data_IF_064249411599
#
_entry.id   IF_064249411599
#
_cell.length_a   1.000
_cell.length_b   1.000
_cell.length_c   1.000
_cell.angle_alpha   90.00
_cell.angle_beta   90.00
_cell.angle_gamma   90.00
#
_symmetry.space_group_name_H-M   'P 1'
#
loop_
_entity.id
_entity.type
_entity.pdbx_description
1 polymer ?
#
# COMPACT_ATOMS: atom_id res chain seq x y z
N UNK A 1 -12.18 -10.93 -5.34
CA UNK A 1 -11.26 -10.58 -4.00
C UNK A 1 -9.93 -11.48 -4.05
N UNK A 2 -8.59 -11.84 -4.03
CA UNK A 2 -7.22 -11.99 -3.74
C UNK A 2 -6.96 -11.79 -2.80
N UNK A 3 -6.26 -12.89 -1.77
CA UNK A 3 -5.79 -12.42 -0.67
C UNK A 3 -4.02 -13.39 -0.72
N UNK A 4 -2.85 -12.43 0.12
CA UNK A 4 -2.30 -12.45 -0.13
C UNK A 4 -1.25 -12.68 1.14
N UNK A 5 -0.28 -13.54 1.40
CA UNK A 5 0.09 -13.65 3.19
C UNK A 5 1.52 -13.72 2.80
N UNK A 6 1.89 -12.59 3.51
CA UNK A 6 3.85 -12.06 3.46
C UNK A 6 4.04 -12.52 5.03
N UNK A 7 4.89 -13.16 5.13
CA UNK A 7 6.00 -13.66 6.32
C UNK A 7 7.07 -12.81 6.49
N UNK A 8 6.74 -12.02 7.04
CA UNK A 8 8.00 -11.41 7.47
C UNK A 8 9.25 -12.29 8.14
N UNK A 9 10.96 -11.44 7.98
CA UNK A 9 11.33 -12.25 8.75
C UNK A 9 11.69 -11.43 10.51
N UNK A 10 12.06 -12.28 11.44
CA UNK A 10 12.86 -11.86 12.51
C UNK A 10 13.27 -10.93 12.66
N UNK A 11 12.70 -9.93 13.60
CA UNK A 11 13.49 -8.40 13.47
C UNK A 11 14.46 -8.66 14.75
N UNK A 12 15.65 -7.86 15.26
CA UNK A 12 16.72 -8.21 16.09
C UNK A 12 16.33 -8.53 17.60
N UNK A 13 15.47 -7.59 18.00
CA UNK A 13 14.40 -7.73 19.37
C UNK A 13 14.27 -9.13 19.56
N UNK A 14 13.21 -9.45 18.28
CA UNK A 14 12.51 -10.96 18.91
C UNK A 14 13.69 -12.13 18.79
N UNK A 15 14.75 -11.77 17.80
CA UNK A 15 15.73 -12.90 17.83
C UNK A 15 16.65 -12.78 19.39
N UNK A 16 16.99 -11.75 19.90
CA UNK A 16 17.65 -11.61 21.07
C UNK A 16 16.73 -11.81 22.14
N UNK A 17 15.39 -11.98 22.24
CA UNK A 17 14.50 -12.44 23.36
C UNK A 17 14.73 -14.35 23.03
N UNK A 18 15.14 -14.44 22.07
CA UNK A 18 15.01 -16.34 22.22
C UNK A 18 13.90 -16.52 21.26
N UNK A 19 13.40 -15.51 20.75
CA UNK A 19 12.14 -16.16 19.00
C UNK A 19 12.85 -16.74 18.69
N UNK A 20 11.93 -17.60 17.92
CA UNK A 20 11.86 -18.94 16.57
C UNK A 20 11.07 -18.80 15.96
N UNK A 21 11.58 -18.59 14.60
CA UNK A 21 10.61 -18.98 13.16
C UNK A 21 9.47 -20.00 13.57
N UNK A 22 8.12 -20.02 13.16
CA UNK A 22 7.48 -20.74 13.70
C UNK A 22 6.21 -21.13 12.83
N UNK A 23 6.31 -20.60 11.36
CA UNK A 23 5.96 -20.81 9.99
C UNK A 23 6.67 -20.97 9.31
N UNK A 24 6.31 -22.15 8.30
CA UNK A 24 6.63 -22.50 7.07
C UNK A 24 6.11 -21.98 6.05
N UNK A 25 6.85 -21.78 4.86
CA UNK A 25 5.89 -21.44 3.61
C UNK A 25 6.00 -22.76 2.34
N UNK A 26 5.08 -22.82 1.72
CA UNK A 26 5.01 -23.72 0.54
C UNK A 26 4.61 -22.81 -0.70
N UNK A 27 5.22 -22.05 -1.33
CA UNK A 27 5.03 -21.50 -2.49
C UNK A 27 4.39 -22.00 -3.67
N UNK A 28 4.57 -23.52 -3.89
CA UNK A 28 3.92 -24.42 -4.68
C UNK A 28 2.80 -24.71 -4.77
N UNK A 29 2.26 -25.09 -3.56
CA UNK A 29 1.00 -24.99 -2.90
C UNK A 29 0.21 -23.56 -2.25
N UNK A 30 0.97 -22.60 -2.15
CA UNK A 30 0.42 -21.57 -1.94
C UNK A 30 -0.19 -21.65 -0.37
N UNK A 31 0.62 -22.35 0.15
CA UNK A 31 0.04 -23.09 1.78
C UNK A 31 1.08 -22.32 2.48
N UNK A 32 0.85 -22.00 3.96
CA UNK A 32 1.69 -21.38 5.09
C UNK A 32 0.99 -22.38 6.20
N UNK A 33 2.32 -23.02 7.16
CA UNK A 33 1.98 -23.99 8.08
C UNK A 33 2.56 -22.95 9.60
N UNK A 34 1.72 -23.46 10.61
CA UNK A 34 2.41 -23.17 11.92
C UNK A 34 1.85 -24.60 12.81
N UNK A 35 3.21 -24.98 13.09
CA UNK A 35 2.86 -26.51 13.62
C UNK A 35 2.16 -27.02 12.97
N UNK A 36 1.18 -27.74 13.25
CA UNK A 36 0.22 -28.80 12.51
C UNK A 36 -0.62 -28.63 11.48
N UNK A 37 -1.02 -27.14 11.64
CA UNK A 37 -2.08 -26.03 11.19
C UNK A 37 -1.28 -25.87 9.82
N UNK A 38 -2.68 -26.29 8.81
CA UNK A 38 -2.06 -25.71 7.82
C UNK A 38 -3.40 -24.56 6.86
N UNK A 39 -2.70 -23.39 6.39
CA UNK A 39 -3.76 -22.54 5.52
C UNK A 39 -3.38 -22.35 4.43
N UNK A 40 -4.44 -21.75 3.83
CA UNK A 40 -4.08 -22.02 2.18
C UNK A 40 -5.13 -20.50 1.45
N UNK A 41 -3.79 -19.91 0.67
CA UNK A 41 -4.31 -18.55 0.24
C UNK A 41 -4.02 -18.38 -1.75
N UNK A 42 -4.06 -17.55 -1.92
CA UNK A 42 -4.03 -17.50 -3.20
C UNK A 42 -2.61 -16.94 -3.26
N UNK A 43 -1.63 -16.77 -2.82
CA UNK A 43 -0.10 -16.44 -2.62
C UNK A 43 0.21 -15.97 -1.39
N UNK A 44 1.36 -16.79 -1.04
CA UNK A 44 2.07 -16.64 0.59
C UNK A 44 3.72 -16.55 -0.34
N UNK A 45 4.23 -15.88 0.29
CA UNK A 45 5.34 -14.88 0.49
C UNK A 45 5.79 -15.25 1.66
N UNK A 46 7.57 -16.00 1.51
CA UNK A 46 8.23 -15.73 2.67
C UNK A 46 9.16 -14.56 3.20
N UNK A 47 9.61 -15.06 3.99
CA UNK A 47 10.92 -13.60 4.60
C UNK A 47 12.24 -12.86 3.68
N UNK A 48 11.74 -14.13 2.75
CA UNK A 48 13.41 -14.24 1.20
C UNK A 48 12.44 -13.69 -0.05
N UNK A 49 11.13 -13.47 -0.60
CA UNK A 49 10.39 -13.13 -1.12
C UNK A 49 10.71 -11.50 -1.70
N UNK A 50 11.03 -11.07 -2.36
CA UNK A 50 11.58 -9.58 -2.32
C UNK A 50 10.50 -8.39 -2.98
N UNK A 51 10.14 -7.40 -2.79
CA UNK A 51 9.57 -6.58 -2.73
C UNK A 51 8.96 -6.00 -4.12
N UNK A 52 10.17 -6.44 -5.35
CA UNK A 52 9.59 -6.71 -6.59
C UNK A 52 8.69 -7.40 -7.27
N UNK A 53 8.81 -8.52 -6.56
CA UNK A 53 8.04 -9.61 -6.81
C UNK A 53 6.41 -10.04 -5.93
N UNK A 54 6.60 -9.25 -4.43
CA UNK A 54 5.36 -8.82 -4.40
C UNK A 54 4.67 -7.88 -5.31
N UNK A 55 5.05 -6.67 -5.89
CA UNK A 55 4.17 -5.84 -6.88
C UNK A 55 4.46 -6.36 -7.98
N UNK A 56 4.89 -7.44 -8.25
CA UNK A 56 4.91 -7.80 -9.89
C UNK A 56 3.33 -8.62 -9.70
N UNK A 57 3.02 -9.55 -8.38
CA UNK A 57 2.46 -10.78 -8.32
C UNK A 57 0.59 -9.79 -7.64
N UNK A 58 1.00 -8.67 -6.73
CA UNK A 58 -0.06 -8.22 -6.07
C UNK A 58 -0.35 -7.09 -6.72
N UNK A 59 0.33 -6.55 -7.57
CA UNK A 59 0.20 -5.18 -7.99
C UNK A 59 -0.34 -4.75 -9.26
N UNK A 60 0.80 -4.98 -10.35
CA UNK A 60 1.16 -4.81 -11.45
C UNK A 60 -0.55 -4.95 -12.45
N UNK A 61 -1.09 -5.96 -12.16
CA UNK A 61 -2.23 -6.29 -13.06
C UNK A 61 -3.19 -5.45 -12.71
N UNK A 62 -3.47 -5.08 -11.19
CA UNK A 62 -4.27 -4.25 -10.90
C UNK A 62 -3.96 -2.67 -11.34
N UNK A 63 -2.95 -2.60 -11.80
CA UNK A 63 -2.61 -0.99 -11.87
C UNK A 63 -2.91 -1.40 -13.61
N UNK A 64 -2.72 -2.31 -14.60
CA UNK A 64 -3.15 -2.40 -15.83
C UNK A 64 -4.54 -2.38 -16.55
N UNK A 65 -4.92 -2.91 -15.20
CA UNK A 65 -6.65 -2.94 -15.16
C UNK A 65 -7.18 -1.46 -14.89
N UNK A 66 -6.68 -0.99 -14.43
CA UNK A 66 -6.93 0.91 -13.76
C UNK A 66 -7.17 1.54 -15.05
N UNK A 67 -5.98 1.74 -16.41
CA UNK A 67 -5.85 1.63 -17.91
C UNK A 67 -6.66 1.41 -18.55
N UNK A 68 -7.58 -0.18 -17.83
CA UNK A 68 -8.85 -0.50 -19.18
C UNK A 68 -10.09 -0.12 -18.36
N UNK A 69 -9.83 0.94 -17.37
CA UNK A 69 -10.83 1.75 -16.66
C UNK A 69 -11.84 0.88 -15.38
N UNK A 70 -11.14 -0.23 -14.98
CA UNK A 70 -11.69 -0.82 -13.68
C UNK A 70 -10.81 -0.31 -12.34
N UNK A 71 -11.60 -0.03 -11.26
CA UNK A 71 -11.10 0.75 -10.05
C UNK A 71 -10.28 -0.76 -9.23
N UNK A 72 -9.07 -0.26 -8.38
CA UNK A 72 -8.30 -1.45 -7.97
C UNK A 72 -7.96 -1.00 -6.64
N UNK A 73 -8.10 -1.51 -5.75
CA UNK A 73 -7.52 -1.45 -4.15
C UNK A 73 -6.79 -2.24 -3.49
N UNK A 74 -5.66 -1.86 -2.94
CA UNK A 74 -4.78 -3.01 -2.18
C UNK A 74 -4.92 -2.50 -0.62
N UNK A 75 -5.14 -3.47 0.01
CA UNK A 75 -5.34 -3.30 1.55
C UNK A 75 -4.08 -3.92 2.70
N UNK A 76 -3.45 -3.74 3.34
CA UNK A 76 -2.02 -4.64 3.67
C UNK A 76 -2.84 -4.33 5.11
N UNK A 77 -2.92 -5.50 5.34
CA UNK A 77 -3.85 -5.61 6.76
C UNK A 77 -2.91 -6.76 8.03
N UNK A 78 -2.91 -6.18 9.03
CA UNK A 78 -2.07 -7.48 9.89
C UNK A 78 -1.38 -6.02 11.17
N UNK A 79 -0.93 -7.02 12.78
CA UNK A 79 -1.26 -6.52 13.97
C UNK A 79 0.14 -5.16 13.36
N UNK A 80 0.01 -4.03 14.61
CA UNK A 80 1.34 -3.36 14.75
C UNK A 80 2.62 -4.00 14.36
N UNK A 81 3.70 -3.87 13.58
CA UNK A 81 4.98 -4.49 13.88
C UNK A 81 5.23 -5.88 12.59
N UNK A 82 3.93 -6.13 12.06
CA UNK A 82 3.16 -6.98 11.27
C UNK A 82 4.32 -6.67 9.83
N UNK A 83 4.73 -5.47 9.19
CA UNK A 83 5.18 -4.83 8.59
C UNK A 83 4.55 -4.40 7.13
N UNK A 84 3.28 -3.86 7.55
CA UNK A 84 2.06 -3.21 6.68
C UNK A 84 2.62 -2.10 6.12
N UNK A 85 3.66 -1.27 7.01
CA UNK A 85 4.54 0.00 6.22
C UNK A 85 5.49 -0.28 5.55
N UNK A 86 6.12 -0.97 5.98
CA UNK A 86 7.03 -1.95 4.74
C UNK A 86 6.81 -2.65 3.55
N UNK A 87 5.91 -2.86 3.69
CA UNK A 87 5.02 -4.08 2.07
C UNK A 87 4.58 -2.47 1.64
N UNK A 88 3.46 -1.63 1.91
CA UNK A 88 2.93 -0.50 1.06
C UNK A 88 4.09 0.36 0.88
N UNK A 89 5.16 0.80 1.37
CA UNK A 89 6.51 1.55 1.26
C UNK A 89 6.21 3.29 1.13
N UNK A 90 5.30 3.71 2.66
CA UNK A 90 4.71 4.87 2.35
C UNK A 90 5.84 5.35 3.73
N UNK A 91 6.95 4.82 3.90
CA UNK A 91 8.28 5.84 4.86
C UNK A 91 8.79 6.58 3.64
N UNK A 92 9.59 6.94 4.25
CA UNK A 92 10.90 7.90 3.50
C UNK A 92 11.59 6.93 2.55
N UNK A 93 11.46 7.44 1.37
CA UNK A 93 12.37 6.71 0.39
C UNK A 93 14.11 6.94 0.02
N UNK A 94 14.36 8.22 0.43
CA UNK A 94 15.75 8.95 0.82
C UNK A 94 16.13 8.36 1.22
N UNK A 95 17.31 7.55 0.34
CA UNK A 95 18.83 6.73 0.77
C UNK A 95 18.27 5.39 0.84
N UNK A 96 17.23 4.73 0.81
CA UNK A 96 17.01 3.40 0.83
C UNK A 96 17.40 2.70 -0.61
N UNK A 97 17.73 1.28 -0.29
CA UNK A 97 17.97 0.57 -1.24
C UNK A 97 16.65 0.45 -2.14
N UNK A 98 16.72 -0.08 -3.17
CA UNK A 98 15.63 -0.11 -4.43
C UNK A 98 15.47 -1.29 -4.11
N UNK A 99 15.99 -2.51 -3.31
CA UNK A 99 15.58 -3.56 -3.09
C UNK A 99 14.23 -3.48 -1.80
N UNK A 100 14.40 -2.46 -1.20
CA UNK A 100 13.00 -2.34 0.47
C UNK A 100 12.29 -1.22 -0.33
N UNK A 101 12.31 -1.17 -1.41
CA UNK A 101 11.25 0.03 -1.98
C UNK A 101 9.46 -0.70 -1.96
N UNK A 102 8.75 -0.34 -0.90
CA UNK A 102 7.26 -0.95 -1.22
C UNK A 102 6.37 -0.89 -2.54
N UNK A 103 5.00 -1.22 -2.47
CA UNK A 103 3.78 -1.48 -3.26
C UNK A 103 3.92 0.29 -3.76
N UNK A 104 3.58 1.09 -3.13
CA UNK A 104 3.32 2.63 -3.53
C UNK A 104 4.08 2.85 -4.14
N UNK A 105 5.68 3.44 -4.10
CA UNK A 105 6.65 4.16 -4.97
C UNK A 105 6.61 3.33 -6.29
N UNK A 106 6.57 2.07 -5.99
CA UNK A 106 6.32 1.44 -7.92
C UNK A 106 4.96 1.53 -8.14
N UNK A 107 4.21 1.35 -8.00
CA UNK A 107 2.98 1.79 -8.23
C UNK A 107 2.87 2.96 -9.26
N UNK A 108 3.27 4.22 -8.55
CA UNK A 108 3.92 5.33 -9.10
C UNK A 108 5.08 5.55 -10.63
N UNK A 109 5.61 4.52 -10.17
CA UNK A 109 6.62 4.37 -11.11
C UNK A 109 6.52 3.60 -12.49
N UNK A 110 5.55 2.87 -12.61
CA UNK A 110 4.80 1.96 -13.40
C UNK A 110 3.53 2.48 -14.19
N UNK A 111 3.15 3.65 -13.55
CA UNK A 111 1.81 4.54 -14.03
C UNK A 111 2.54 5.01 -14.82
N UNK A 112 3.65 6.21 -14.17
CA UNK A 112 4.44 6.68 -15.22
C UNK A 112 5.22 5.83 -16.43
N UNK A 113 5.70 4.98 -16.03
CA UNK A 113 6.33 3.96 -17.19
C UNK A 113 5.63 3.41 -18.31
N UNK A 114 4.23 3.07 -17.91
CA UNK A 114 3.00 3.32 -18.65
C UNK A 114 2.43 4.54 -19.57
N UNK A 115 2.16 5.65 -18.63
CA UNK A 115 1.79 6.44 -19.34
C UNK A 115 2.61 7.04 -20.83
N UNK A 116 3.99 6.84 -20.42
CA UNK A 116 5.14 7.01 -21.55
C UNK A 116 4.94 6.28 -22.53
N UNK A 117 4.72 5.05 -22.49
CA UNK A 117 4.97 3.93 -23.10
C UNK A 117 3.44 4.21 -24.16
N UNK A 118 2.11 4.71 -23.50
CA UNK A 118 1.23 4.68 -24.38
C UNK A 118 0.93 6.04 -25.14
N UNK A 119 1.36 7.39 -24.51
CA UNK A 119 2.13 8.22 -25.41
C UNK A 119 2.53 8.04 -26.59
N UNK A 120 3.95 7.41 -26.67
CA UNK A 120 4.96 6.93 -27.59
C UNK A 120 3.86 5.93 -29.02
N UNK A 121 3.25 4.91 -28.27
CA UNK A 121 2.20 4.85 -29.23
C UNK A 121 0.84 5.75 -29.77
N UNK A 122 1.39 7.26 -29.64
CA UNK A 122 -0.15 7.82 -30.26
C UNK A 122 -1.58 7.45 -29.58
N UNK A 123 -1.49 6.53 -28.69
CA UNK A 123 -2.78 5.73 -28.11
C UNK A 123 -3.00 6.78 -26.88
N UNK A 124 -2.37 7.65 -26.40
CA UNK A 124 -2.99 8.86 -25.68
C UNK A 124 -3.06 10.01 -25.96
N UNK A 125 -3.52 11.17 -26.05
CA UNK A 125 -3.50 12.41 -26.40
C UNK A 125 -3.10 13.53 -24.75
N UNK A 126 -4.19 13.12 -23.95
CA UNK A 126 -4.02 13.80 -22.40
C UNK A 126 -4.51 12.75 -21.36
N UNK A 127 -3.90 13.27 -20.30
CA UNK A 127 -3.82 12.73 -19.03
C UNK A 127 -4.21 13.57 -18.23
N UNK A 128 -4.67 13.08 -16.75
CA UNK A 128 -4.51 14.46 -15.77
C UNK A 128 -4.39 12.95 -14.29
N UNK A 129 -3.15 13.02 -13.66
CA UNK A 129 -3.09 11.97 -12.12
C UNK A 129 -3.79 13.12 -11.01
N UNK A 130 -4.59 12.60 -10.30
CA UNK A 130 -4.25 13.30 -8.75
C UNK A 130 -4.49 12.33 -7.94
N UNK A 131 -3.60 13.06 -6.88
CA UNK A 131 -3.56 12.29 -5.33
C UNK A 131 -4.55 13.26 -4.36
N UNK A 132 -5.05 12.41 -3.63
CA UNK A 132 -5.19 12.56 -1.99
C UNK A 132 -4.31 11.12 -1.14
N UNK A 133 -3.99 11.98 -0.19
CA UNK A 133 -3.20 11.22 1.18
C UNK A 133 -3.98 11.76 2.43
N UNK A 134 -4.82 10.64 3.17
CA UNK A 134 -5.14 10.46 4.14
C UNK A 134 -4.95 9.24 5.21
N UNK A 135 -4.95 10.13 6.45
CA UNK A 135 -4.53 9.00 7.85
C UNK A 135 -5.98 9.30 8.52
N UNK A 136 -6.33 7.48 8.68
CA UNK A 136 -7.46 7.95 10.11
C UNK A 136 -6.71 7.50 11.25
N UNK A 137 -6.56 8.17 12.38
CA UNK A 137 -6.06 8.08 13.48
C UNK A 137 -6.91 8.58 14.55
N UNK A 138 -7.62 7.29 15.67
CA UNK A 138 -7.73 7.79 16.85
C UNK A 138 -9.09 8.33 16.57
N UNK A 139 -9.87 7.74 15.33
CA UNK A 139 -11.27 8.17 14.44
C UNK A 139 -11.22 9.65 14.15
N UNK A 140 -10.84 10.31 14.22
CA UNK A 140 -9.67 11.69 13.90
C UNK A 140 -9.71 11.25 11.89
N UNK A 141 -10.23 12.38 10.65
CA UNK A 141 -8.92 12.19 10.04
C UNK A 141 -8.09 13.42 9.47
N UNK A 142 -6.93 12.79 8.87
CA UNK A 142 -6.22 13.84 9.06
C UNK A 142 -5.73 13.77 7.11
N UNK A 143 -5.46 15.13 6.80
CA UNK A 143 -4.98 15.01 5.45
C UNK A 143 -3.20 14.93 5.38
N UNK A 144 -2.53 14.49 4.70
CA UNK A 144 -1.37 14.36 4.77
C UNK A 144 -0.64 15.58 3.84
N UNK A 145 -1.50 15.53 2.48
CA UNK A 145 -1.27 16.89 1.91
C UNK A 145 -1.43 18.30 2.51
N UNK A 146 -2.09 18.54 3.12
CA UNK A 146 -2.64 19.49 3.62
C UNK A 146 -2.66 19.63 5.10
N UNK A 147 -1.50 19.71 6.10
CA UNK A 147 -1.45 20.09 7.22
C UNK A 147 -2.19 21.01 8.06
N UNK A 148 -2.65 21.97 7.43
CA UNK A 148 -3.23 23.04 7.87
C UNK A 148 -2.54 24.13 8.48
N UNK A 149 -3.55 25.13 8.87
CA UNK A 149 -3.19 25.74 9.90
C UNK A 149 -3.79 25.23 11.12
N UNK A 150 -2.61 24.99 12.53
CA UNK A 150 -2.55 24.34 13.40
C UNK A 150 -3.40 25.24 14.37
N UNK A 151 -4.34 25.36 14.82
CA UNK A 151 -5.20 26.08 15.79
C UNK A 151 -4.14 26.18 17.06
N UNK A 152 -3.63 27.12 17.60
CA UNK A 152 -2.80 27.44 18.70
C UNK A 152 -3.12 27.26 20.13
N UNK A 153 -4.83 27.25 20.13
CA UNK A 153 -5.15 27.01 21.13
C UNK A 153 -6.16 25.27 21.55
N UNK A 154 -6.97 25.67 20.56
CA UNK A 154 -7.28 23.74 20.39
C UNK A 154 -5.94 22.68 20.33
N UNK A 155 -4.93 23.03 19.13
CA UNK A 155 -3.79 22.29 18.72
C UNK A 155 -4.37 21.38 17.89
N UNK A 156 -5.90 21.94 17.31
CA UNK A 156 -5.86 20.92 16.17
C UNK A 156 -6.66 21.50 14.93
N UNK A 157 -6.01 20.73 13.27
CA UNK A 157 -6.25 21.29 12.34
C UNK A 157 -7.56 22.07 12.15
N UNK A 158 -7.41 23.54 11.89
CA UNK A 158 -8.76 24.56 11.06
C UNK A 158 -9.47 23.72 10.55
N UNK A 159 -9.09 23.11 9.67
CA UNK A 159 -9.92 22.53 8.56
C UNK A 159 -10.33 21.08 9.06
N UNK A 160 -11.57 20.34 9.29
CA UNK A 160 -12.05 19.13 9.68
C UNK A 160 -12.16 18.88 8.26
N UNK A 161 -12.28 17.55 8.28
CA UNK A 161 -12.67 16.53 7.01
C UNK A 161 -13.86 15.76 7.47
N UNK A 162 -14.66 15.44 6.45
CA UNK A 162 -15.89 15.13 6.58
C UNK A 162 -15.81 14.00 5.76
N UNK A 163 -16.49 12.60 5.93
CA UNK A 163 -16.73 11.53 4.70
C UNK A 163 -18.74 11.77 4.61
N UNK A 164 -18.59 11.83 3.52
CA UNK A 164 -20.13 12.22 2.84
C UNK A 164 -20.61 11.06 2.18
N UNK A 165 -21.93 10.72 1.96
CA UNK A 165 -22.23 9.61 1.26
C UNK A 165 -23.15 10.65 0.32
N UNK A 166 -23.61 10.81 -0.97
CA UNK A 166 -24.55 10.98 -1.58
C UNK A 166 -24.54 9.92 -3.08
N UNK A 167 -25.71 9.94 -2.47
CA UNK A 167 -26.33 8.63 -3.83
C UNK A 167 -25.41 7.20 -3.98
N UNK A 168 -25.18 6.90 -2.96
CA UNK A 168 -24.42 5.78 -2.97
C UNK A 168 -22.68 6.07 -3.32
N UNK A 169 -22.88 7.35 -3.38
CA UNK A 169 -21.24 7.50 -3.94
C UNK A 169 -20.85 8.09 -2.63
N UNK A 170 -19.11 7.38 -2.31
CA UNK A 170 -18.55 7.84 -0.90
C UNK A 170 -17.40 8.75 -1.29
N UNK A 171 -17.65 10.26 -0.93
CA UNK A 171 -16.00 11.53 -0.54
C UNK A 171 -15.84 11.75 0.39
N UNK A 172 -14.73 12.22 0.62
CA UNK A 172 -14.33 12.95 1.66
C UNK A 172 -13.91 14.32 1.43
N UNK A 173 -14.83 15.28 1.83
CA UNK A 173 -15.53 16.67 2.05
C UNK A 173 -13.58 17.01 2.47
N UNK A 174 -13.49 18.29 1.83
CA UNK A 174 -12.09 19.01 2.94
C UNK A 174 -10.42 18.25 1.89
N UNK A 175 -10.74 17.48 1.59
CA UNK A 175 -9.40 16.86 1.51
C UNK A 175 -8.66 17.45 0.29
N UNK A 176 -7.37 17.57 0.20
CA UNK A 176 -6.77 18.17 -0.95
C UNK A 176 -6.51 17.05 -1.79
N UNK A 177 -6.79 17.75 -3.55
CA UNK A 177 -5.68 16.75 -4.37
C UNK A 177 -4.95 17.76 -4.69
N UNK A 178 -3.53 16.83 -5.15
CA UNK A 178 -2.32 17.64 -6.31
C UNK A 178 -3.02 16.52 -7.14
N UNK A 179 -2.59 17.40 -8.35
CA UNK A 179 -2.20 17.00 -9.69
C UNK A 179 -0.96 16.87 -9.99
N UNK A 180 -0.66 15.60 -11.21
CA UNK A 180 0.92 15.47 -10.63
C UNK A 180 0.61 15.42 -12.37
#
# INVERSE_FOLDING_TARGET
MRVAVRVRPLIGREMNEGGRTCVSVSHDENKLMIGEKQYQFDRVFSSEDSQQEIFDVCSRNLVLGCFAGYNATIIAYGQTGSGKTHTMGTGTTNGLDESNIGIVPRVFQFIFEELDRKKKQSSLSEFTIKISFLELYNEELHDLLDIGVIDRITGKPTKELQIKEKNGSISVHGIKEETV
#
